data_IF_618220415110
#
_entry.id   IF_618220415110
#
_cell.length_a   1.000
_cell.length_b   1.000
_cell.length_c   1.000
_cell.angle_alpha   90.00
_cell.angle_beta   90.00
_cell.angle_gamma   90.00
#
_symmetry.space_group_name_H-M   'P 1'
#
loop_
_entity.id
_entity.type
_entity.pdbx_description
1 polymer ?
#
# COMPACT_ATOMS: atom_id res chain seq x y z
N UNK A 1 -21.00 -5.27 -0.73
CA UNK A 1 -20.01 -5.84 -0.03
C UNK A 1 -18.45 -4.57 -0.10
N UNK A 2 -18.87 -4.20 0.99
CA UNK A 2 -17.41 -2.77 1.18
C UNK A 2 -16.53 -3.65 1.84
N UNK A 3 -15.73 -4.40 1.19
CA UNK A 3 -14.57 -5.19 1.15
C UNK A 3 -13.22 -4.82 1.24
N UNK A 4 -12.06 -5.04 1.71
CA UNK A 4 -11.06 -5.31 0.64
C UNK A 4 -10.86 -6.45 -0.47
N UNK A 5 -10.39 -6.74 -0.92
CA UNK A 5 -9.87 -7.49 -2.23
C UNK A 5 -8.55 -8.92 -1.52
N UNK A 6 -8.31 -8.49 -0.52
CA UNK A 6 -7.39 -8.88 0.66
C UNK A 6 -6.00 -9.03 -0.13
N UNK A 7 -5.49 -8.11 -0.68
CA UNK A 7 -3.87 -7.47 -0.69
C UNK A 7 -3.75 -6.11 -1.04
N UNK A 8 -2.67 -5.68 -0.60
CA UNK A 8 -2.20 -4.12 -1.06
C UNK A 8 -1.08 -3.95 -1.15
N UNK A 9 -0.52 -2.71 -2.30
CA UNK A 9 0.41 -2.21 -2.62
C UNK A 9 1.19 -1.06 -2.17
N UNK A 10 2.31 -1.22 -0.99
CA UNK A 10 2.82 -0.05 -0.32
C UNK A 10 4.79 0.27 -0.78
N UNK A 11 4.54 1.11 -1.65
CA UNK A 11 6.16 1.81 -1.99
C UNK A 11 6.90 2.36 -0.98
N UNK A 12 7.93 1.96 -0.47
CA UNK A 12 8.42 2.51 1.11
C UNK A 12 9.68 3.16 0.21
N UNK A 13 9.87 4.50 0.67
CA UNK A 13 11.14 5.14 0.23
C UNK A 13 12.69 4.86 0.46
N UNK A 14 12.33 3.79 1.90
CA UNK A 14 13.76 2.91 1.91
C UNK A 14 13.79 1.44 1.78
N UNK A 15 14.93 0.84 1.13
CA UNK A 15 14.41 -0.62 1.39
C UNK A 15 14.70 -1.12 1.80
N UNK A 16 15.27 -0.70 2.89
CA UNK A 16 16.21 -1.33 4.45
C UNK A 16 14.30 -1.53 5.29
N UNK A 17 13.60 -0.39 4.77
CA UNK A 17 12.54 -0.58 6.03
C UNK A 17 11.27 -1.83 5.65
N UNK A 18 11.97 -2.58 4.75
CA UNK A 18 11.15 -3.89 4.40
C UNK A 18 11.20 -4.98 5.30
N UNK A 19 12.25 -5.15 5.59
CA UNK A 19 13.40 -6.04 6.77
C UNK A 19 12.34 -5.95 7.98
N UNK A 20 11.97 -4.79 9.05
CA UNK A 20 11.39 -4.31 9.88
C UNK A 20 10.20 -5.17 9.55
N UNK A 21 9.42 -4.30 8.70
CA UNK A 21 7.80 -4.68 8.05
C UNK A 21 7.41 -5.82 7.98
N UNK A 22 8.94 -7.18 7.02
CA UNK A 22 8.61 -8.43 6.78
C UNK A 22 8.75 -9.26 8.42
N UNK A 23 9.14 -8.78 8.81
CA UNK A 23 9.76 -8.91 10.58
C UNK A 23 8.23 -9.23 11.55
N UNK A 24 7.73 -7.75 11.61
CA UNK A 24 6.84 -7.74 11.93
C UNK A 24 5.07 -7.65 11.47
N UNK A 25 5.12 -8.50 10.14
CA UNK A 25 3.82 -9.24 10.17
C UNK A 25 3.95 -10.36 9.48
N UNK A 26 4.92 -10.84 8.36
CA UNK A 26 4.91 -12.02 8.22
C UNK A 26 4.47 -13.12 8.99
N UNK A 27 3.49 -14.04 8.88
CA UNK A 27 3.71 -15.16 9.44
C UNK A 27 2.56 -14.94 10.79
N UNK A 28 2.22 -13.56 10.75
CA UNK A 28 1.11 -13.15 11.52
C UNK A 28 -0.06 -13.38 11.34
N UNK A 29 -0.99 -13.36 12.19
CA UNK A 29 -2.86 -13.52 12.12
C UNK A 29 -2.93 -11.79 12.50
N UNK A 30 -4.17 -12.01 11.12
CA UNK A 30 -4.79 -10.44 11.76
C UNK A 30 -6.06 -10.54 13.11
N UNK A 31 -5.63 -10.53 13.92
CA UNK A 31 -6.10 -9.86 15.46
C UNK A 31 -7.49 -9.45 15.35
N UNK A 32 -7.84 -8.87 14.47
CA UNK A 32 -9.39 -7.96 13.86
C UNK A 32 -10.35 -9.17 13.49
N UNK A 33 -11.78 -9.30 13.44
CA UNK A 33 -12.48 -9.99 12.63
C UNK A 33 -12.66 -11.33 12.84
N UNK A 34 -12.10 -12.02 14.01
CA UNK A 34 -11.58 -13.53 13.65
C UNK A 34 -11.40 -14.35 12.60
N UNK A 35 -10.25 -13.43 12.06
CA UNK A 35 -9.95 -13.52 10.99
C UNK A 35 -8.66 -14.92 10.58
N UNK A 36 -8.66 -15.87 10.16
CA UNK A 36 -7.78 -17.01 10.21
C UNK A 36 -6.69 -16.41 9.10
N UNK A 37 -6.74 -15.52 8.80
CA UNK A 37 -5.80 -14.89 7.26
C UNK A 37 -4.81 -14.54 8.21
N UNK A 38 -3.59 -15.29 7.43
CA UNK A 38 -1.74 -14.80 7.76
C UNK A 38 -1.60 -13.99 6.69
N UNK A 39 -0.45 -12.67 7.46
CA UNK A 39 -0.04 -11.79 6.23
C UNK A 39 1.31 -12.50 5.87
N UNK A 40 1.52 -12.00 5.08
CA UNK A 40 2.68 -12.37 3.92
C UNK A 40 2.42 -11.49 3.01
N UNK A 41 4.15 -11.09 2.50
CA UNK A 41 4.88 -9.91 1.90
C UNK A 41 5.22 -11.15 0.45
N UNK A 42 4.89 -9.92 -0.25
CA UNK A 42 6.35 -10.16 -1.63
C UNK A 42 6.58 -9.23 -2.57
N UNK A 43 7.25 -8.95 -3.21
CA UNK A 43 7.27 -8.45 -4.07
C UNK A 43 6.93 -7.70 -5.37
N UNK A 44 6.08 -7.14 -5.53
CA UNK A 44 4.90 -5.95 -6.21
C UNK A 44 5.69 -6.63 -8.00
N UNK A 45 4.99 -6.57 -9.14
CA UNK A 45 5.22 -6.39 -10.20
C UNK A 45 5.64 -5.64 -10.99
N UNK A 46 5.01 -4.33 -10.46
CA UNK A 46 5.01 -2.93 -10.47
C UNK A 46 5.70 -2.52 -9.18
N UNK A 47 7.36 -2.20 -9.54
CA UNK A 47 7.78 -1.28 -8.96
C UNK A 47 8.13 0.42 -9.13
N UNK A 48 8.13 0.90 -8.34
CA UNK A 48 8.75 2.15 -8.32
C UNK A 48 7.29 3.25 -8.09
N UNK A 49 7.68 4.54 -7.34
CA UNK A 49 6.06 5.09 -7.15
C UNK A 49 5.67 5.69 -8.59
N UNK A 50 6.41 6.16 -9.51
CA UNK A 50 6.50 6.89 -10.83
C UNK A 50 5.29 5.90 -11.40
N UNK A 51 6.01 4.39 -11.82
CA UNK A 51 5.27 3.71 -12.33
C UNK A 51 3.96 3.28 -11.95
N UNK A 52 4.01 2.94 -10.46
CA UNK A 52 2.41 2.98 -9.66
C UNK A 52 1.25 4.25 -9.74
N UNK A 53 2.14 5.11 -9.71
CA UNK A 53 1.02 6.02 -9.88
C UNK A 53 0.93 6.46 -11.71
N UNK A 54 1.57 6.07 -12.59
CA UNK A 54 1.10 5.84 -13.92
C UNK A 54 0.02 4.68 -14.29
N UNK A 55 0.32 3.65 -13.33
CA UNK A 55 -1.05 2.08 -13.50
C UNK A 55 -2.23 2.72 -12.77
N UNK A 56 -2.24 3.57 -11.85
CA UNK A 56 -3.45 3.70 -11.50
C UNK A 56 -3.54 4.74 -11.44
N UNK A 57 -3.53 5.85 -12.39
CA UNK A 57 -4.03 6.70 -13.00
C UNK A 57 -4.93 6.41 -14.11
N UNK A 58 -4.36 5.42 -14.75
CA UNK A 58 -5.00 5.20 -16.10
C UNK A 58 -6.49 3.90 -15.42
N UNK A 59 -6.79 3.12 -14.49
CA UNK A 59 -7.86 2.38 -13.71
C UNK A 59 -8.29 2.71 -13.59
N UNK A 60 -9.79 2.22 -13.53
CA UNK A 60 -11.28 2.79 -13.25
C UNK A 60 -10.78 2.87 -11.96
N UNK A 61 -10.10 2.36 -10.73
CA UNK A 61 -10.04 2.65 -9.29
C UNK A 61 -10.15 4.42 -9.51
N UNK A 62 -9.85 5.17 -10.04
CA UNK A 62 -9.66 6.98 -10.17
C UNK A 62 -11.08 7.02 -10.09
N UNK A 63 -11.82 6.36 -10.81
CA UNK A 63 -13.40 7.06 -10.44
C UNK A 63 -14.31 6.18 -9.29
N UNK A 64 -13.96 5.70 -8.40
CA UNK A 64 -14.57 5.38 -7.06
C UNK A 64 -14.29 6.67 -6.20
N UNK A 65 -14.86 6.03 -4.88
CA UNK A 65 -15.02 7.00 -3.64
C UNK A 65 -13.25 7.38 -3.50
N UNK A 66 -13.49 8.43 -2.92
CA UNK A 66 -12.19 8.84 -2.94
C UNK A 66 -11.28 8.31 -1.90
N UNK A 67 -11.72 7.26 -0.76
CA UNK A 67 -11.45 6.18 0.41
C UNK A 67 -11.22 5.00 -0.72
N UNK A 68 -11.40 4.59 -1.54
CA UNK A 68 -10.47 3.80 -2.16
C UNK A 68 -10.13 3.71 -3.00
N UNK A 69 -9.46 5.17 -3.19
CA UNK A 69 -7.90 5.91 -4.38
C UNK A 69 -6.77 5.41 -3.67
N UNK A 70 -5.68 5.16 -4.15
CA UNK A 70 -4.81 4.94 -4.04
C UNK A 70 -4.46 6.43 -2.83
N UNK A 71 -3.00 6.08 -2.13
CA UNK A 71 -3.06 7.70 -0.90
C UNK A 71 -1.29 7.56 -1.81
N UNK A 72 -1.42 8.71 -1.69
CA UNK A 72 0.09 9.22 -2.31
C UNK A 72 0.76 10.01 -0.96
N UNK A 73 2.21 10.00 -0.03
CA UNK A 73 2.60 10.66 0.62
C UNK A 73 3.75 11.39 0.26
N UNK A 74 3.84 12.54 0.73
CA UNK A 74 5.16 13.44 0.19
C UNK A 74 6.54 12.74 0.62
N UNK A 75 7.40 12.31 -0.42
CA UNK A 75 8.89 11.30 0.41
C UNK A 75 10.03 12.44 0.68
N UNK A 76 9.87 13.72 0.18
CA UNK A 76 11.47 14.33 0.53
C UNK A 76 10.69 15.71 0.79
N UNK A 77 11.39 16.55 1.67
CA UNK A 77 11.64 17.92 1.45
C UNK A 77 10.76 18.40 3.44
N UNK A 78 10.31 19.11 3.93
CA UNK A 78 9.90 19.85 5.60
C UNK A 78 8.39 19.03 5.34
N UNK A 79 7.74 18.67 4.09
CA UNK A 79 6.61 18.03 4.49
C UNK A 79 6.96 16.48 4.37
N UNK A 80 8.17 15.97 4.32
CA UNK A 80 7.97 14.43 3.95
C UNK A 80 6.53 13.71 4.99
N UNK A 81 6.42 12.80 4.81
CA UNK A 81 4.92 11.97 5.35
C UNK A 81 3.92 12.62 5.34
N UNK A 82 3.59 13.97 4.96
CA UNK A 82 1.98 14.57 4.44
C UNK A 82 1.47 14.15 2.87
N UNK A 83 0.05 13.38 3.09
CA UNK A 83 -0.70 13.04 2.47
C UNK A 83 -1.06 14.27 1.06
N UNK A 84 -1.38 13.55 -0.28
CA UNK A 84 -1.23 14.17 -1.15
C UNK A 84 -2.66 13.62 -2.37
N UNK A 85 -3.34 14.48 -2.66
CA UNK A 85 -4.23 13.71 -3.81
C UNK A 85 -3.71 13.56 -5.22
N UNK A 86 -4.28 12.65 -5.13
CA UNK A 86 -4.20 11.95 -6.71
C UNK A 86 -5.03 13.09 -7.56
#
# INVERSE_FOLDING_TARGET
NKCNVGYAFINMTDPAQIIPLHQAFHGKKWEKFNSEKVASLAYARIQGRTSLIAHFQNSSLMNEDKRCRPILFQTEGPNAGDMICF
#
